data_IF_885317619716
#
_entry.id   IF_885317619716
#
_cell.length_a   1.000
_cell.length_b   1.000
_cell.length_c   1.000
_cell.angle_alpha   90.00
_cell.angle_beta   90.00
_cell.angle_gamma   90.00
#
_symmetry.space_group_name_H-M   'P 1'
#
loop_
_entity.id
_entity.type
_entity.pdbx_description
1 polymer ?
#
# COMPACT_ATOMS: atom_id res chain seq x y z
N UNK A 1 27.37 27.88 -0.72
CA UNK A 1 26.49 27.97 -1.40
C UNK A 1 25.36 27.98 -0.14
N UNK A 2 24.40 29.24 -0.52
CA UNK A 2 23.08 29.70 0.23
C UNK A 2 22.44 28.88 0.44
N UNK A 3 22.03 28.43 1.53
CA UNK A 3 20.64 27.23 1.88
C UNK A 3 19.91 28.35 1.31
N UNK A 4 18.64 27.87 -0.27
CA UNK A 4 17.43 28.75 -0.36
C UNK A 4 16.74 27.89 0.77
N UNK A 5 16.03 29.13 1.65
CA UNK A 5 15.25 27.87 2.19
C UNK A 5 13.83 27.70 1.37
N UNK A 6 13.69 26.40 1.14
CA UNK A 6 12.64 25.89 0.51
C UNK A 6 11.13 26.03 0.62
N UNK A 7 10.35 26.79 -0.13
CA UNK A 7 8.85 26.94 0.43
C UNK A 7 8.39 25.81 1.44
N UNK A 8 7.42 25.22 2.33
CA UNK A 8 6.81 24.08 2.95
C UNK A 8 6.29 23.73 1.91
N UNK A 9 5.55 24.49 0.71
CA UNK A 9 4.44 23.58 -0.06
C UNK A 9 5.40 23.26 -1.37
N UNK A 10 6.53 23.80 -1.90
CA UNK A 10 7.14 23.18 -2.73
C UNK A 10 7.65 21.45 -2.17
N UNK A 11 7.86 21.34 -0.93
CA UNK A 11 8.81 20.05 -0.30
C UNK A 11 7.49 19.18 0.16
N UNK A 12 6.31 19.43 0.10
CA UNK A 12 4.81 18.45 -0.07
C UNK A 12 4.87 18.49 -1.69
N UNK A 13 4.94 19.55 -2.38
CA UNK A 13 4.79 18.89 -3.40
C UNK A 13 5.88 17.63 -3.85
N UNK A 14 7.36 17.72 -3.64
CA UNK A 14 8.16 17.17 -4.01
C UNK A 14 7.99 15.63 -3.56
N UNK A 15 7.36 15.60 -2.13
CA UNK A 15 6.86 14.39 -1.44
C UNK A 15 5.62 13.46 -2.02
N UNK A 16 5.06 13.85 -2.63
CA UNK A 16 3.59 14.15 -3.19
C UNK A 16 4.11 13.07 -4.67
N UNK A 17 4.95 13.76 -5.08
CA UNK A 17 5.57 13.06 -6.58
C UNK A 17 6.03 11.84 -6.41
N UNK A 18 7.17 11.56 -4.72
CA UNK A 18 7.59 10.13 -4.72
C UNK A 18 6.62 9.63 -4.33
N UNK A 19 5.57 9.43 -3.55
CA UNK A 19 4.36 8.65 -3.95
C UNK A 19 3.70 8.52 -4.55
N UNK A 20 3.22 9.28 -5.81
CA UNK A 20 2.79 8.64 -6.82
C UNK A 20 3.72 8.21 -7.86
N UNK A 21 4.83 8.29 -7.79
CA UNK A 21 5.84 7.55 -8.62
C UNK A 21 5.78 6.17 -7.92
N UNK A 22 5.72 5.59 -6.76
CA UNK A 22 5.51 4.53 -6.07
C UNK A 22 4.16 3.73 -6.49
N UNK A 23 3.01 4.33 -6.71
CA UNK A 23 1.81 3.74 -6.99
C UNK A 23 2.10 3.48 -8.47
N UNK A 24 2.36 4.94 -9.24
CA UNK A 24 2.84 4.37 -10.59
C UNK A 24 3.61 2.85 -11.07
N UNK A 25 4.65 3.00 -10.36
CA UNK A 25 5.68 2.07 -10.75
C UNK A 25 5.77 0.57 -10.51
N UNK A 26 5.15 0.37 -8.67
CA UNK A 26 5.24 -0.58 -8.28
C UNK A 26 3.59 -1.36 -7.97
N UNK A 27 3.85 -2.40 -8.57
CA UNK A 27 2.00 -3.25 -8.50
C UNK A 27 2.08 -3.60 -7.13
N UNK A 28 3.16 -3.99 -6.37
CA UNK A 28 3.11 -4.23 -4.56
C UNK A 28 2.41 -2.83 -3.93
N UNK A 29 3.03 -1.71 -4.29
CA UNK A 29 2.34 -0.41 -3.87
C UNK A 29 1.02 -0.71 -4.08
N UNK A 30 -0.03 -0.99 -5.12
CA UNK A 30 -1.06 -1.07 -5.16
C UNK A 30 -2.03 -1.83 -4.71
N UNK A 31 -1.29 -3.33 -4.80
CA UNK A 31 -1.98 -4.11 -3.90
C UNK A 31 -2.03 -3.86 -2.68
N UNK A 32 -1.69 -3.34 -1.52
CA UNK A 32 -1.53 -2.62 -0.46
C UNK A 32 -2.10 -1.69 -0.31
N UNK A 33 -2.74 -0.82 -0.94
CA UNK A 33 -3.39 0.30 -1.32
C UNK A 33 -4.79 -0.14 -1.33
N UNK A 34 -4.67 -1.00 -2.51
CA UNK A 34 -6.28 -1.84 -2.56
C UNK A 34 -6.77 -2.09 -0.93
N UNK A 35 -5.82 -3.04 -0.78
CA UNK A 35 -6.45 -4.12 0.62
C UNK A 35 -6.56 -3.08 1.85
N UNK A 36 -5.53 -2.01 2.31
CA UNK A 36 -5.84 -1.15 3.44
C UNK A 36 -6.89 -0.19 3.31
N UNK A 37 -6.97 0.38 1.81
CA UNK A 37 -8.34 0.76 1.40
C UNK A 37 -10.14 -0.14 1.84
N UNK A 38 -9.73 -1.93 1.72
CA UNK A 38 -10.79 -2.04 1.75
C UNK A 38 -11.01 -2.35 3.40
N UNK A 39 -9.86 -2.93 4.56
CA UNK A 39 -9.65 -3.08 5.27
C UNK A 39 -10.67 -1.72 6.37
N UNK A 40 -10.38 -0.54 5.91
CA UNK A 40 -10.96 0.91 6.36
C UNK A 40 -12.23 1.04 6.10
N UNK A 41 -12.76 0.49 4.96
CA UNK A 41 -14.31 0.51 4.49
C UNK A 41 -14.86 -0.35 5.47
N UNK A 42 -14.46 -2.08 5.65
CA UNK A 42 -14.76 -2.77 6.53
C UNK A 42 -14.73 -2.70 8.01
N UNK A 43 -13.73 -1.38 8.64
CA UNK A 43 -13.19 -1.64 9.96
C UNK A 43 -14.60 -1.30 10.72
N UNK A 44 -15.80 -0.51 10.08
CA UNK A 44 -16.62 0.09 10.89
C UNK A 44 -17.68 -1.02 11.38
N UNK A 45 -17.78 -1.93 10.85
CA UNK A 45 -18.36 -3.45 11.10
C UNK A 45 -17.87 -3.72 12.38
N UNK A 46 -16.52 -4.05 12.65
CA UNK A 46 -15.95 -5.00 13.64
C UNK A 46 -15.86 -3.71 15.23
N UNK A 47 -16.73 -2.65 15.02
CA UNK A 47 -16.49 -1.63 16.30
C UNK A 47 -15.04 -1.76 17.07
N UNK A 48 -14.10 -1.50 15.89
CA UNK A 48 -12.73 -0.94 16.62
C UNK A 48 -12.34 -0.21 17.75
N UNK A 49 -11.86 -0.57 18.91
CA UNK A 49 -11.64 0.90 19.17
C UNK A 49 -10.24 1.96 18.79
N UNK A 50 -10.46 3.06 19.32
CA UNK A 50 -9.42 3.72 18.76
C UNK A 50 -7.84 3.45 19.06
N UNK A 51 -7.74 2.58 19.92
CA UNK A 51 -6.19 2.01 19.93
C UNK A 51 -5.56 1.05 18.96
N UNK A 52 -7.03 0.00 18.59
CA UNK A 52 -6.88 -0.46 17.18
C UNK A 52 -7.02 0.01 15.97
N UNK A 53 -7.96 1.06 15.81
CA UNK A 53 -7.55 1.79 14.20
C UNK A 53 -6.37 2.89 14.36
N UNK A 54 -5.76 3.28 15.84
CA UNK A 54 -4.38 3.52 15.35
C UNK A 54 -3.36 2.41 14.61
N UNK A 55 -3.70 1.05 15.46
CA UNK A 55 -2.54 -0.19 15.03
C UNK A 55 -2.88 -0.41 13.63
N UNK A 56 -4.33 -0.34 13.24
CA UNK A 56 -4.52 -0.41 11.83
C UNK A 56 -3.89 0.52 10.90
N UNK A 57 -4.30 1.72 11.03
CA UNK A 57 -3.40 2.87 10.08
C UNK A 57 -2.40 2.78 10.05
N UNK A 58 -1.56 2.63 11.56
CA UNK A 58 -0.19 2.55 11.27
C UNK A 58 0.80 1.34 10.61
N UNK A 59 0.05 0.05 10.80
CA UNK A 59 0.06 -1.04 10.10
C UNK A 59 0.64 -0.92 8.82
N UNK A 60 -1.07 0.08 7.70
CA UNK A 60 -1.23 0.04 6.97
C UNK A 60 -0.27 0.88 6.00
N UNK A 61 0.54 2.15 7.31
CA UNK A 61 1.00 3.27 6.97
C UNK A 61 2.64 2.35 6.67
N UNK A 62 3.40 1.46 7.72
CA UNK A 62 4.15 0.58 7.24
C UNK A 62 4.67 -0.08 6.24
N UNK A 63 3.07 -0.91 5.96
CA UNK A 63 3.75 -1.42 4.45
C UNK A 63 4.06 -0.68 3.11
N UNK A 64 2.94 0.36 3.42
CA UNK A 64 3.36 1.60 2.42
C UNK A 64 4.75 2.24 2.56
N UNK A 65 5.34 2.45 3.55
CA UNK A 65 6.48 3.01 4.10
C UNK A 65 7.47 2.24 3.43
N UNK A 66 7.73 0.79 3.53
CA UNK A 66 8.21 -0.07 3.23
C UNK A 66 8.29 -0.50 2.11
N UNK A 67 7.61 -0.14 0.99
CA UNK A 67 7.44 0.01 -0.41
C UNK A 67 7.90 0.72 -1.02
N UNK A 68 8.07 2.05 -0.10
CA UNK A 68 8.25 3.40 -0.88
C UNK A 68 9.72 3.10 -0.68
N UNK A 69 10.58 2.92 0.13
CA UNK A 69 11.62 2.06 0.72
C UNK A 69 12.39 1.71 0.26
N UNK A 70 11.73 0.44 -0.49
CA UNK A 70 12.41 -0.68 -1.20
C UNK A 70 12.63 0.05 -2.50
N UNK A 71 11.78 1.23 -3.10
CA UNK A 71 11.90 1.45 -4.68
C UNK A 71 12.40 2.98 -4.14
N UNK A 72 13.08 3.49 -3.38
CA UNK A 72 14.33 4.23 -3.11
C UNK A 72 15.51 3.28 -3.06
N UNK A 73 15.58 2.48 -2.17
CA UNK A 73 16.81 1.62 -2.74
C UNK A 73 16.66 1.00 -4.20
N UNK A 74 15.94 0.48 -4.57
CA UNK A 74 15.99 0.25 -6.22
C UNK A 74 16.52 1.22 -7.06
N UNK A 75 16.04 2.32 -6.80
CA UNK A 75 16.30 3.57 -7.77
C UNK A 75 18.40 4.02 -7.62
N UNK A 76 18.34 3.61 -6.56
CA UNK A 76 19.89 4.12 -6.21
C UNK A 76 20.98 3.08 -6.84
N UNK A 77 20.53 1.85 -6.45
CA UNK A 77 21.23 0.92 -6.93
C UNK A 77 21.16 0.64 -8.25
N UNK A 78 19.86 0.68 -9.28
CA UNK A 78 20.19 0.79 -10.78
C UNK A 78 20.79 2.14 -11.65
N UNK A 79 21.19 3.66 -10.44
CA UNK A 79 22.27 4.25 -11.10
C UNK A 79 23.21 3.79 -11.06
N UNK A 80 23.81 3.38 -10.39
CA UNK A 80 25.02 2.65 -10.11
C UNK A 80 25.51 1.36 -10.86
N UNK A 81 24.73 0.36 -11.22
CA UNK A 81 24.63 -0.86 -11.78
C UNK A 81 25.09 -0.95 -13.23
N UNK A 82 26.41 -0.47 -13.79
CA UNK A 82 26.40 -1.04 -15.27
C UNK A 82 26.89 -2.23 -15.40
N UNK A 83 27.09 -3.24 -14.36
CA UNK A 83 27.68 -4.64 -13.86
C UNK A 83 26.91 -4.84 -13.01
N UNK A 84 26.64 -6.47 -13.33
CA UNK A 84 25.89 -7.22 -12.14
C UNK A 84 27.16 -7.76 -10.98
N UNK A 85 26.89 -6.58 -9.90
CA UNK A 85 27.42 -6.50 -8.39
C UNK A 85 26.76 -7.41 -7.27
N UNK A 86 27.23 -8.47 -6.62
CA UNK A 86 27.09 -9.19 -6.08
C UNK A 86 26.32 -8.19 -4.54
N UNK A 87 27.16 -7.28 -4.29
CA UNK A 87 26.47 -6.09 -3.07
C UNK A 87 25.38 -5.71 -3.98
N UNK A 88 24.64 -5.00 -5.14
CA UNK A 88 23.70 -4.43 -5.78
C UNK A 88 22.75 -6.00 -5.66
N UNK A 89 23.00 -6.85 -5.29
CA UNK A 89 21.90 -8.01 -5.64
C UNK A 89 21.47 -8.39 -4.08
N UNK A 90 22.21 -8.28 -3.01
CA UNK A 90 22.14 -8.25 -1.22
C UNK A 90 21.28 -7.28 -1.37
N UNK A 91 21.76 -5.97 -1.94
CA UNK A 91 20.70 -4.80 -1.21
C UNK A 91 19.74 -5.08 -1.82
N UNK A 92 19.17 -5.22 -2.82
CA UNK A 92 17.58 -5.42 -3.45
C UNK A 92 17.08 -6.17 -2.89
N UNK A 93 17.76 -7.52 -2.60
CA UNK A 93 16.89 -8.70 -1.67
C UNK A 93 16.50 -8.44 0.06
N UNK A 94 17.54 -7.39 0.80
CA UNK A 94 16.89 -6.85 1.60
C UNK A 94 16.15 -6.21 1.82
N UNK A 95 16.38 -4.70 1.06
CA UNK A 95 14.91 -4.44 0.74
C UNK A 95 13.69 -4.97 0.59
N UNK A 96 13.41 -6.01 -0.56
CA UNK A 96 12.32 -6.73 -0.73
C UNK A 96 11.83 -7.80 0.58
N UNK A 97 12.92 -7.83 1.34
CA UNK A 97 12.70 -8.61 3.06
C UNK A 97 12.23 -7.98 3.39
N UNK A 98 12.33 -6.83 4.32
CA UNK A 98 11.66 -5.43 4.91
C UNK A 98 10.28 -5.50 4.72
N UNK A 99 9.85 -5.26 3.09
CA UNK A 99 8.55 -5.24 2.79
C UNK A 99 7.70 -6.23 2.84
N UNK A 100 8.29 -7.28 3.14
CA UNK A 100 7.50 -8.93 3.31
C UNK A 100 7.71 -9.43 4.61
N UNK A 101 8.39 -8.64 5.75
CA UNK A 101 8.05 -8.42 7.09
C UNK A 101 7.12 -7.93 7.17
N UNK A 102 7.03 -6.75 6.67
CA UNK A 102 5.99 -5.44 7.06
C UNK A 102 4.34 -6.19 6.30
N UNK A 103 4.48 -6.84 5.56
CA UNK A 103 3.28 -7.71 4.83
C UNK A 103 2.79 -8.37 5.71
N UNK A 104 3.54 -9.45 5.67
CA UNK A 104 3.52 -10.70 7.11
C UNK A 104 2.96 -10.08 8.22
N UNK A 105 3.53 -8.79 9.07
CA UNK A 105 3.03 -8.21 9.98
C UNK A 105 1.64 -7.44 9.98
N UNK A 106 1.28 -6.69 8.89
CA UNK A 106 0.27 -6.16 8.12
C UNK A 106 -1.00 -7.86 8.45
N UNK A 107 -0.79 -8.83 7.63
CA UNK A 107 -1.82 -10.15 7.81
C UNK A 107 -2.21 -10.51 9.07
N UNK A 108 -0.84 -10.95 9.73
CA UNK A 108 -1.31 -10.97 11.19
C UNK A 108 -2.36 -9.96 12.22
N UNK A 109 -1.98 -8.42 11.54
CA UNK A 109 -2.68 -7.87 12.71
C UNK A 109 -3.89 -7.49 11.91
N UNK A 110 -4.29 -8.15 10.38
CA UNK A 110 -5.62 -7.81 9.73
C UNK A 110 -6.03 -9.22 10.46
N UNK A 111 -5.45 -10.49 10.70
CA UNK A 111 -5.53 -11.31 11.27
C UNK A 111 -6.80 -11.42 12.69
N UNK A 112 -5.82 -11.02 13.90
CA UNK A 112 -6.69 -10.62 14.94
C UNK A 112 -7.30 -9.42 14.79
N UNK A 113 -7.40 -8.68 14.03
CA UNK A 113 -8.56 -7.26 14.46
C UNK A 113 -9.21 -7.89 13.57
N UNK A 114 -9.84 -8.77 12.63
CA UNK A 114 -10.83 -8.54 11.58
C UNK A 114 -11.49 -10.49 11.81
N UNK A 115 -11.05 -11.22 12.67
CA UNK A 115 -10.95 -13.16 12.56
C UNK A 115 -12.65 -13.00 13.21
N UNK A 116 -13.41 -12.76 13.20
CA UNK A 116 -14.81 -12.52 13.62
C UNK A 116 -16.13 -13.21 12.57
N UNK A 117 -15.88 -14.33 13.16
CA UNK A 117 -16.66 -15.64 11.81
C UNK A 117 -18.41 -14.53 11.89
N UNK A 118 -19.00 -14.31 12.72
CA UNK A 118 -19.95 -13.96 12.69
C UNK A 118 -20.15 -12.45 12.80
N UNK A 119 -19.45 -11.50 12.31
CA UNK A 119 -19.69 -10.22 11.61
C UNK A 119 -18.95 -10.27 10.50
N UNK A 120 -18.34 -11.06 9.82
CA UNK A 120 -17.77 -11.54 8.85
C UNK A 120 -19.28 -12.14 7.94
N UNK A 121 -20.17 -12.97 8.42
CA UNK A 121 -21.23 -13.55 7.93
C UNK A 121 -22.66 -12.54 8.03
N UNK A 122 -22.53 -11.31 9.08
CA UNK A 122 -23.27 -10.00 9.18
C UNK A 122 -22.75 -9.12 7.72
N UNK A 123 -21.66 -9.07 7.58
CA UNK A 123 -21.37 -7.82 5.86
C UNK A 123 -21.90 -8.55 4.86
N UNK A 124 -21.55 -10.03 4.75
CA UNK A 124 -22.17 -10.39 3.98
C UNK A 124 -23.44 -10.62 3.26
N UNK A 125 -24.27 -10.91 4.42
CA UNK A 125 -25.85 -10.57 4.77
C UNK A 125 -26.29 -9.15 4.27
N UNK A 126 -25.31 -8.05 5.06
CA UNK A 126 -25.91 -6.55 4.52
C UNK A 126 -25.37 -6.38 3.30
N UNK A 127 -24.59 -7.09 2.60
CA UNK A 127 -23.88 -6.50 0.96
C UNK A 127 -25.15 -6.99 -0.04
N UNK A 128 -25.75 -8.37 0.70
CA UNK A 128 -27.15 -9.11 -0.16
C UNK A 128 -28.37 -8.17 0.02
N UNK A 129 -28.32 -7.83 1.24
CA UNK A 129 -29.53 -7.33 1.64
C UNK A 129 -29.82 -5.67 1.15
N UNK A 130 -28.80 -4.94 1.17
CA UNK A 130 -28.52 -3.88 0.97
C UNK A 130 -28.02 -3.56 -0.99
N UNK A 131 -28.87 -3.58 -1.71
CA UNK A 131 -28.46 -3.93 -3.24
C UNK A 131 -27.55 -2.60 -3.61
N UNK A 132 -27.93 -1.68 -3.35
CA UNK A 132 -26.84 -0.21 -3.56
C UNK A 132 -25.52 -0.81 -2.94
N UNK A 133 -25.08 -0.81 -1.85
CA UNK A 133 -23.71 -1.34 -1.21
C UNK A 133 -23.58 -2.72 -1.86
N UNK A 134 -24.15 -4.13 -2.07
CA UNK A 134 -23.95 -5.21 -2.62
C UNK A 134 -23.11 -4.23 -4.08
N UNK A 135 -23.85 -3.59 -4.84
CA UNK A 135 -23.45 -2.91 -6.10
C UNK A 135 -21.96 -2.38 -6.40
N UNK A 136 -22.29 -1.62 -5.05
CA UNK A 136 -20.83 -0.70 -5.08
C UNK A 136 -19.43 -1.71 -5.16
N UNK A 137 -19.96 -2.78 -3.69
CA UNK A 137 -18.47 -3.54 -3.85
C UNK A 137 -18.51 -4.78 -5.10
N UNK A 138 -19.13 -5.34 -5.69
CA UNK A 138 -19.04 -5.74 -6.94
C UNK A 138 -18.35 -4.89 -8.24
N UNK A 139 -18.83 -3.30 -8.45
CA UNK A 139 -18.00 -2.97 -9.06
C UNK A 139 -16.96 -1.97 -8.67
N UNK A 140 -16.27 -2.09 -7.30
CA UNK A 140 -15.02 -1.68 -6.52
C UNK A 140 -14.10 -3.14 -6.96
N UNK A 141 -14.63 -4.40 -7.27
CA UNK A 141 -13.64 -5.63 -7.28
C UNK A 141 -12.96 -5.38 -8.82
N UNK A 142 -13.50 -5.04 -10.14
CA UNK A 142 -12.96 -5.10 -11.61
C UNK A 142 -12.12 -3.59 -11.60
N UNK A 143 -12.85 -2.60 -10.76
CA UNK A 143 -11.81 -1.08 -10.67
C UNK A 143 -10.58 -1.12 -9.74
N UNK A 144 -10.56 -2.29 -8.92
CA UNK A 144 -9.66 -2.62 -8.05
C UNK A 144 -8.36 -3.74 -9.01
N UNK A 145 -8.92 -4.21 -9.39
CA UNK A 145 -7.88 -5.10 -10.32
C UNK A 145 -7.62 -4.68 -11.59
N UNK A 146 -8.38 -3.45 -12.42
CA UNK A 146 -7.96 -2.36 -13.70
C UNK A 146 -6.79 -1.39 -12.72
N UNK A 147 -6.83 -0.92 -11.54
CA UNK A 147 -6.43 -0.32 -10.68
C UNK A 147 -4.75 -0.94 -10.73
N UNK A 148 -4.90 -2.01 -10.09
CA UNK A 148 -3.51 -2.89 -9.51
C UNK A 148 -2.64 -3.51 -10.71
N UNK A 149 -3.53 -3.68 -11.93
CA UNK A 149 -3.00 -4.51 -13.07
C UNK A 149 -2.40 -3.47 -14.21
N UNK A 150 -3.30 -2.68 -14.70
CA UNK A 150 -3.00 -1.54 -15.49
C UNK A 150 -2.75 -0.29 -15.17
N UNK A 151 -3.03 0.39 -13.51
CA UNK A 151 -2.05 1.69 -13.61
C UNK A 151 -0.81 1.43 -13.62
N UNK A 152 0.11 2.73 -14.10
CA UNK A 152 -0.94 3.67 -15.01
C UNK A 152 -0.43 2.91 -16.59
N UNK A 153 -1.88 3.88 -16.91
CA UNK A 153 -1.76 2.66 -18.63
C UNK A 153 -0.82 2.91 -19.17
N UNK A 154 0.24 3.38 -19.28
CA UNK A 154 1.41 3.81 -20.00
C UNK A 154 3.05 4.14 -18.64
N UNK A 155 3.75 3.43 -18.87
CA UNK A 155 5.06 3.78 -18.36
C UNK A 155 5.99 2.96 -18.83
N UNK A 156 6.80 3.37 -19.76
CA UNK A 156 8.06 2.93 -20.16
C UNK A 156 8.89 2.95 -18.71
N UNK A 157 9.24 1.92 -18.58
CA UNK A 157 10.80 1.75 -17.79
C UNK A 157 11.52 2.13 -18.49
N UNK A 158 12.20 2.80 -18.54
CA UNK A 158 13.24 3.71 -19.01
C UNK A 158 14.62 3.32 -18.09
#
# INVERSE_FOLDING_TARGET
MPQRIRSLHKSFRDAFRGVAFCVKNERNMRIHMVVGAYMLCFSPFFHLSAAEYAVLLLTIALVLFAETVNTAIEAVINLQAQWYDNLARIGKDVAAGAVLICAFLAAVVGFVLFFHPATLLFIIEYLFSHLFFGFLFLVSLPLSGVFIFFFPFNVRKH
#
